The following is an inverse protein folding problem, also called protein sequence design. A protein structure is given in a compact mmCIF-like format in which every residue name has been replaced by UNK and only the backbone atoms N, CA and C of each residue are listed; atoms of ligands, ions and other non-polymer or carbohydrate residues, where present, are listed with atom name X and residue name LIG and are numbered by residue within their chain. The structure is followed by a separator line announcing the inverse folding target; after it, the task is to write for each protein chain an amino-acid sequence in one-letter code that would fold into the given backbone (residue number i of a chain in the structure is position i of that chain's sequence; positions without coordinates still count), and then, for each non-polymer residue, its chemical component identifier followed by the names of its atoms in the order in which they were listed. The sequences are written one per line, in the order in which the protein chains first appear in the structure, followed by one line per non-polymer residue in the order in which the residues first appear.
data_IF_552312647853
#
_entry.id   IF_552312647853
#
_cell.length_a   1.000
_cell.length_b   1.000
_cell.length_c   1.000
_cell.angle_alpha   90.00
_cell.angle_beta   90.00
_cell.angle_gamma   90.00
#
_symmetry.space_group_name_H-M   'P 1'
#
loop_
_entity.id
_entity.type
_entity.pdbx_description
1 polymer ?
#
# COMPACT_ATOMS: atom_id res chain seq x y z
N UNK A 1 43.93 28.56 -27.53
CA UNK A 1 43.03 28.50 -28.14
C UNK A 1 41.67 28.17 -26.99
N UNK A 2 40.96 29.50 -27.01
CA UNK A 2 39.26 29.49 -26.22
C UNK A 2 38.14 28.55 -26.61
N UNK A 3 38.48 27.11 -25.66
CA UNK A 3 37.60 26.29 -25.85
C UNK A 3 36.00 26.54 -25.94
N UNK A 4 35.46 26.79 -27.05
CA UNK A 4 33.74 27.41 -26.72
C UNK A 4 33.01 25.78 -26.10
N UNK A 5 32.54 25.43 -25.20
CA UNK A 5 31.78 24.51 -24.57
C UNK A 5 30.44 24.70 -25.27
N UNK A 6 29.94 24.21 -26.01
CA UNK A 6 28.86 23.79 -26.40
C UNK A 6 28.31 23.27 -25.59
N UNK A 7 27.19 24.29 -24.94
CA UNK A 7 26.09 23.32 -23.97
C UNK A 7 25.45 22.22 -24.48
N UNK A 8 25.76 20.86 -23.72
CA UNK A 8 24.95 19.54 -24.19
C UNK A 8 23.31 20.25 -24.43
N UNK A 9 23.02 19.72 -25.89
CA UNK A 9 21.64 20.63 -26.18
C UNK A 9 20.77 19.66 -25.11
N UNK A 10 20.17 19.90 -24.15
CA UNK A 10 19.43 20.04 -23.10
C UNK A 10 17.71 19.12 -24.46
N UNK A 11 17.92 17.64 -24.79
CA UNK A 11 17.05 17.41 -25.63
C UNK A 11 15.03 16.96 -24.60
N UNK A 12 15.20 17.94 -23.78
CA UNK A 12 14.14 18.31 -22.97
C UNK A 12 13.20 18.77 -23.44
N UNK A 13 13.24 19.05 -24.62
CA UNK A 13 11.91 19.48 -25.24
C UNK A 13 11.05 17.99 -24.78
N UNK A 14 9.97 18.09 -23.80
CA UNK A 14 9.07 17.04 -24.11
C UNK A 14 8.96 15.84 -25.54
N UNK A 15 9.52 15.24 -25.61
CA UNK A 15 9.72 14.52 -27.15
C UNK A 15 7.98 13.81 -27.05
N UNK A 16 7.43 14.55 -27.97
CA UNK A 16 6.56 14.39 -28.71
C UNK A 16 7.06 13.88 -29.95
N UNK A 17 6.31 12.90 -29.51
CA UNK A 17 6.45 11.97 -30.95
C UNK A 17 5.82 11.95 -31.90
N UNK A 18 4.53 12.10 -32.12
CA UNK A 18 3.28 12.42 -32.94
C UNK A 18 2.95 13.72 -32.73
N UNK A 19 2.55 14.44 -32.94
CA UNK A 19 2.21 16.01 -32.84
C UNK A 19 2.04 16.32 -31.14
N UNK A 20 0.59 15.90 -31.09
CA UNK A 20 0.59 16.57 -28.82
C UNK A 20 0.72 14.72 -27.81
N UNK A 21 1.01 13.98 -29.23
CA UNK A 21 1.18 12.62 -28.07
C UNK A 21 2.74 12.21 -27.55
N UNK A 22 3.01 11.74 -26.24
CA UNK A 22 3.95 11.22 -26.00
C UNK A 22 4.71 10.02 -26.19
N UNK A 23 5.31 9.75 -26.29
CA UNK A 23 6.31 8.10 -26.43
C UNK A 23 4.84 7.05 -25.39
N UNK A 24 4.79 7.51 -24.30
CA UNK A 24 4.15 6.99 -23.37
C UNK A 24 2.58 6.66 -23.77
N UNK A 25 2.52 7.46 -23.89
CA UNK A 25 0.58 7.65 -24.96
C UNK A 25 0.63 6.69 -25.93
N UNK A 26 1.76 7.00 -27.10
CA UNK A 26 1.62 5.93 -28.00
C UNK A 26 1.62 4.35 -27.48
N UNK A 27 2.58 4.14 -26.28
CA UNK A 27 2.70 2.74 -26.33
C UNK A 27 1.58 1.98 -25.30
N UNK A 28 0.54 3.16 -24.52
CA UNK A 28 -0.32 3.03 -24.23
C UNK A 28 -1.50 2.73 -24.82
N UNK A 29 -1.32 3.22 -26.28
CA UNK A 29 -2.49 3.23 -27.49
C UNK A 29 -2.37 2.20 -28.08
N UNK A 30 -0.56 1.13 -27.77
CA UNK A 30 -0.63 -0.36 -28.51
C UNK A 30 -1.46 -1.13 -27.90
N UNK A 31 -1.69 -0.96 -26.57
CA UNK A 31 -1.79 -2.06 -25.50
C UNK A 31 -3.30 -2.55 -26.09
N UNK A 32 -4.19 -1.74 -26.00
CA UNK A 32 -5.86 -1.99 -26.77
C UNK A 32 -5.57 -2.78 -27.61
N UNK A 33 -4.55 -2.56 -28.69
CA UNK A 33 -4.78 -3.27 -30.05
C UNK A 33 -4.34 -4.44 -29.72
N UNK A 34 -2.90 -4.64 -29.14
CA UNK A 34 -2.93 -5.60 -28.77
C UNK A 34 -3.83 -7.07 -28.03
N UNK A 35 -4.61 -6.40 -27.24
CA UNK A 35 -5.15 -7.19 -25.89
C UNK A 35 -6.24 -7.01 -26.94
N UNK A 36 -6.90 -6.56 -27.97
CA UNK A 36 -7.97 -6.70 -28.67
C UNK A 36 -7.86 -7.63 -29.81
N UNK A 37 -6.92 -7.21 -30.38
CA UNK A 37 -6.27 -8.60 -31.17
C UNK A 37 -6.62 -9.53 -30.78
N UNK A 38 -5.67 -10.58 -29.63
CA UNK A 38 -6.10 -11.69 -28.80
C UNK A 38 -7.18 -11.85 -28.34
N UNK A 39 -8.08 -11.11 -27.89
CA UNK A 39 -9.36 -11.49 -27.75
C UNK A 39 -10.40 -11.96 -28.84
N UNK A 40 -10.07 -11.37 -29.65
CA UNK A 40 -10.27 -11.36 -31.40
C UNK A 40 -10.50 -12.85 -31.78
N UNK A 41 -9.40 -13.46 -31.51
CA UNK A 41 -8.47 -14.59 -31.42
C UNK A 41 -9.34 -15.46 -30.62
N UNK A 42 -9.05 -15.32 -29.28
CA UNK A 42 -9.08 -16.24 -27.96
C UNK A 42 -10.71 -16.37 -27.70
N UNK A 43 -11.61 -15.32 -27.77
CA UNK A 43 -12.98 -15.70 -27.15
C UNK A 43 -13.51 -16.16 -28.83
N UNK A 44 -14.49 -17.23 -28.21
CA UNK A 44 -15.19 -17.87 -28.91
C UNK A 44 -16.68 -16.74 -29.88
N UNK A 45 -17.28 -16.73 -30.87
CA UNK A 45 -16.25 -17.79 -32.47
C UNK A 45 -15.44 -17.16 -32.74
N UNK A 46 -13.98 -18.39 -32.89
CA UNK A 46 -12.84 -17.45 -33.22
C UNK A 46 -12.98 -17.15 -34.71
N UNK A 47 -11.96 -16.23 -34.75
CA UNK A 47 -11.99 -15.72 -35.88
C UNK A 47 -13.23 -15.04 -36.50
N UNK A 48 -14.08 -14.39 -36.24
CA UNK A 48 -15.27 -14.28 -36.31
C UNK A 48 -15.71 -12.89 -35.11
N UNK A 49 -16.24 -11.71 -36.01
CA UNK A 49 -16.41 -10.58 -35.58
C UNK A 49 -18.01 -10.48 -34.73
N UNK A 50 -18.31 -10.80 -33.77
CA UNK A 50 -19.60 -10.87 -33.56
C UNK A 50 -19.74 -9.67 -32.62
N UNK A 51 -20.75 -9.25 -32.60
CA UNK A 51 -21.96 -8.12 -31.79
C UNK A 51 -20.72 -7.90 -30.48
N UNK A 52 -20.85 -8.89 -29.19
CA UNK A 52 -20.30 -8.87 -28.37
C UNK A 52 -18.85 -8.75 -28.12
N UNK A 53 -18.26 -8.95 -28.88
CA UNK A 53 -17.02 -8.64 -29.36
C UNK A 53 -16.35 -7.38 -29.38
N UNK A 54 -17.01 -7.16 -30.30
CA UNK A 54 -16.90 -5.55 -31.14
C UNK A 54 -17.18 -5.00 -29.77
N UNK A 55 -17.97 -4.74 -29.31
CA UNK A 55 -18.33 -3.83 -27.83
C UNK A 55 -17.41 -4.22 -26.86
N UNK A 56 -16.53 -5.47 -26.34
CA UNK A 56 -16.12 -5.41 -25.61
C UNK A 56 -14.68 -4.57 -26.47
N UNK A 57 -14.32 -4.34 -27.28
CA UNK A 57 -12.96 -4.09 -28.08
C UNK A 57 -12.91 -2.50 -28.15
N UNK A 58 -13.87 -2.18 -28.78
CA UNK A 58 -14.78 -0.56 -28.50
C UNK A 58 -14.32 -0.04 -26.94
N UNK A 59 -15.14 -0.86 -25.90
CA UNK A 59 -14.88 -0.71 -24.85
C UNK A 59 -13.52 -0.30 -24.06
N UNK A 60 -12.97 -0.93 -24.49
CA UNK A 60 -11.42 -1.51 -24.14
C UNK A 60 -10.74 -0.25 -24.75
N UNK A 61 -11.00 0.39 -26.09
CA UNK A 61 -9.91 0.89 -27.02
C UNK A 61 -10.17 2.52 -26.15
N UNK A 62 -11.67 2.93 -25.93
CA UNK A 62 -12.24 3.69 -25.50
C UNK A 62 -11.50 4.08 -23.75
N UNK A 63 -11.65 2.89 -22.98
CA UNK A 63 -10.66 2.61 -22.21
C UNK A 63 -9.59 3.35 -21.59
N UNK A 64 -8.40 2.17 -22.76
CA UNK A 64 -7.15 3.11 -22.92
C UNK A 64 -6.91 4.32 -23.68
N UNK A 65 -7.88 4.59 -24.24
CA UNK A 65 -7.77 5.99 -24.80
C UNK A 65 -8.27 7.76 -23.60
N UNK A 66 -8.91 6.97 -23.00
CA UNK A 66 -8.90 7.96 -21.73
C UNK A 66 -8.25 7.83 -20.70
N UNK A 67 -7.57 7.11 -20.27
CA UNK A 67 -6.04 6.36 -19.72
C UNK A 67 -4.88 7.58 -20.39
N UNK A 68 -5.01 7.42 -21.69
CA UNK A 68 -3.85 7.97 -22.49
C UNK A 68 -4.23 9.38 -22.64
N UNK A 69 -4.89 10.16 -22.21
CA UNK A 69 -5.58 11.59 -22.24
C UNK A 69 -5.08 12.06 -21.13
N UNK A 70 -4.39 13.35 -21.70
CA UNK A 70 -3.61 14.53 -21.17
C UNK A 70 -4.67 15.74 -20.57
N UNK A 71 -4.84 15.92 -19.15
CA UNK A 71 -5.59 16.89 -18.55
C UNK A 71 -4.87 17.66 -17.61
N UNK A 72 -4.58 18.87 -18.18
CA UNK A 72 -3.62 20.13 -17.51
C UNK A 72 -2.12 19.49 -17.51
N UNK A 73 -1.69 19.00 -18.39
CA UNK A 73 -0.47 18.91 -18.80
C UNK A 73 0.22 17.58 -17.90
N UNK A 74 -0.56 16.65 -17.64
CA UNK A 74 -0.42 15.74 -16.74
C UNK A 74 -1.30 14.11 -17.71
N UNK A 75 -0.76 13.20 -17.55
CA UNK A 75 -1.36 11.88 -18.08
C UNK A 75 -1.88 11.49 -17.11
N UNK A 76 -3.36 10.64 -17.35
CA UNK A 76 -4.28 10.32 -16.50
C UNK A 76 -3.61 9.22 -15.83
N UNK A 77 -3.06 8.26 -16.78
CA UNK A 77 -2.81 7.02 -16.51
C UNK A 77 -1.08 7.10 -14.97
N UNK A 78 -0.40 8.01 -15.39
CA UNK A 78 0.50 8.44 -14.21
C UNK A 78 -0.44 8.99 -13.19
N UNK A 79 -1.23 9.70 -13.09
CA UNK A 79 -2.31 10.02 -11.75
C UNK A 79 -2.79 8.78 -11.52
N UNK A 80 -3.26 8.03 -12.25
CA UNK A 80 -4.18 6.99 -11.39
C UNK A 80 -3.01 5.52 -11.08
N UNK A 81 -1.45 5.55 -11.57
CA UNK A 81 -1.01 5.00 -10.57
C UNK A 81 -0.21 5.77 -9.05
N UNK A 82 -0.19 6.95 -9.23
CA UNK A 82 -0.01 7.38 -8.05
C UNK A 82 -1.13 7.40 -6.74
N UNK A 83 -2.51 7.26 -7.40
CA UNK A 83 -3.27 7.43 -6.62
C UNK A 83 -3.79 5.86 -5.95
N UNK A 84 -3.47 4.38 -6.61
CA UNK A 84 -3.18 3.37 -6.34
C UNK A 84 -1.90 3.03 -5.54
N UNK A 85 -0.78 3.82 -5.48
CA UNK A 85 0.21 3.38 -5.07
C UNK A 85 0.42 3.98 -3.52
N UNK A 86 -0.72 5.50 -3.23
CA UNK A 86 -0.63 5.78 -2.72
C UNK A 86 -1.96 5.00 -1.43
N UNK A 87 -2.76 4.50 -2.14
CA UNK A 87 -3.94 4.01 -1.56
C UNK A 87 -3.74 2.52 -0.77
N UNK A 88 -2.61 1.77 -1.72
CA UNK A 88 -1.76 0.08 -1.57
C UNK A 88 -0.41 0.56 -0.38
N UNK A 89 -0.10 1.63 0.14
CA UNK A 89 0.75 1.91 0.91
C UNK A 89 0.34 1.59 2.01
N UNK A 90 1.39 0.73 2.73
CA UNK A 90 1.20 0.35 4.22
C UNK A 90 1.01 1.39 5.10
N UNK A 91 0.01 1.26 6.28
CA UNK A 91 -0.34 2.38 6.83
C UNK A 91 0.43 1.68 8.41
N UNK A 92 0.45 0.70 8.59
CA UNK A 92 1.08 0.02 9.68
C UNK A 92 2.65 0.08 9.48
N UNK A 93 3.37 0.64 10.13
CA UNK A 93 4.92 0.88 10.40
C UNK A 93 5.33 0.09 11.68
N UNK A 94 5.89 -1.95 11.21
CA UNK A 94 6.42 -2.29 12.39
C UNK A 94 7.87 -1.85 13.19
N UNK A 95 8.42 -1.19 12.40
CA UNK A 95 9.61 -0.57 12.86
C UNK A 95 9.12 0.96 13.18
N UNK A 96 8.88 1.09 14.60
CA UNK A 96 8.75 2.46 14.98
C UNK A 96 10.29 2.66 15.70
N UNK A 97 10.45 4.00 15.16
CA UNK A 97 11.66 4.31 15.37
C UNK A 97 11.89 4.99 17.09
N UNK A 98 10.87 5.18 17.58
CA UNK A 98 10.87 5.18 18.75
C UNK A 98 10.74 4.29 19.78
N UNK A 99 11.97 3.03 19.43
CA UNK A 99 12.42 2.42 20.10
C UNK A 99 13.25 2.49 21.26
N UNK A 100 12.76 2.18 23.00
CA UNK A 100 13.55 2.58 24.04
C UNK A 100 14.64 1.70 24.23
N UNK A 101 14.86 0.33 23.37
CA UNK A 101 15.60 -0.76 23.78
C UNK A 101 17.12 -0.51 23.72
N UNK A 102 17.26 -0.02 22.62
CA UNK A 102 19.13 1.27 22.55
C UNK A 102 18.95 2.28 23.08
N UNK A 103 18.09 2.77 23.61
CA UNK A 103 18.51 4.32 24.17
C UNK A 103 18.54 3.91 25.75
N UNK A 104 20.26 4.62 26.24
CA UNK A 104 20.42 4.41 27.86
C UNK A 104 19.14 5.63 27.90
N UNK A 105 18.42 5.57 28.20
CA UNK A 105 16.99 6.46 29.22
C UNK A 105 17.86 7.27 30.28
N UNK A 106 18.65 8.05 30.63
CA UNK A 106 18.96 8.11 31.77
C UNK A 106 18.22 9.41 32.27
N UNK A 107 17.42 8.56 33.26
CA UNK A 107 16.13 8.84 34.44
C UNK A 107 16.90 10.10 35.12
N UNK A 108 16.65 11.33 34.46
CA UNK A 108 17.20 12.54 35.04
C UNK A 108 16.14 12.83 36.00
N UNK A 109 16.36 12.85 37.07
CA UNK A 109 15.72 12.87 38.38
C UNK A 109 15.11 14.54 38.40
N UNK A 110 14.22 14.31 37.74
CA UNK A 110 13.36 15.76 38.18
C UNK A 110 12.68 16.17 39.10
N UNK A 111 13.69 17.06 39.63
CA UNK A 111 13.42 17.69 40.43
C UNK A 111 12.21 18.04 40.24
N UNK A 112 10.86 18.18 41.70
CA UNK A 112 9.53 17.95 41.01
C UNK A 112 9.46 19.61 41.04
N UNK A 113 9.20 20.46 39.85
CA UNK A 113 9.21 21.74 40.06
C UNK A 113 7.94 21.92 40.30
N UNK A 114 6.73 22.02 41.30
CA UNK A 114 5.76 22.43 41.60
C UNK A 114 5.58 23.32 40.95
N UNK A 115 5.02 23.32 39.55
CA UNK A 115 4.02 24.64 38.91
C UNK A 115 2.61 24.01 38.39
N UNK A 116 1.64 24.67 39.37
CA UNK A 116 0.38 24.61 39.20
C UNK A 116 0.08 25.08 37.75
N UNK A 117 -0.47 24.28 36.96
CA UNK A 117 -1.02 24.68 35.74
C UNK A 117 -2.29 23.65 35.73
N UNK A 118 -3.22 23.91 36.34
CA UNK A 118 -4.92 23.25 35.62
C UNK A 118 -4.74 23.25 34.18
N UNK A 119 -4.24 22.52 33.52
CA UNK A 119 -5.13 22.26 32.27
C UNK A 119 -5.88 20.89 31.96
N UNK A 120 -6.99 21.38 31.21
CA UNK A 120 -8.52 20.60 31.89
C UNK A 120 -8.53 18.87 31.40
N UNK A 121 -9.09 18.50 32.29
CA UNK A 121 -9.35 17.03 32.18
C UNK A 121 -10.27 16.54 30.96
N UNK A 122 -9.74 16.29 29.95
CA UNK A 122 -10.07 15.78 28.88
C UNK A 122 -10.50 13.45 29.18
N UNK A 123 -11.24 13.55 29.47
CA UNK A 123 -11.72 11.83 29.53
C UNK A 123 -11.13 11.04 27.95
N UNK A 124 -11.19 9.86 28.25
CA UNK A 124 -10.62 9.30 28.85
C UNK A 124 -9.82 7.98 27.89
N UNK A 125 -8.50 7.84 29.19
CA UNK A 125 -7.53 6.16 28.52
C UNK A 125 -7.66 5.57 29.57
N UNK A 126 -8.68 4.10 29.02
CA UNK A 126 -8.35 3.25 29.63
C UNK A 126 -7.27 2.84 30.25
N UNK A 127 -7.05 2.90 31.85
CA UNK A 127 -5.88 2.05 31.59
C UNK A 127 -5.68 0.40 31.79
N UNK A 128 -4.72 0.38 31.20
CA UNK A 128 -4.36 -1.13 31.26
C UNK A 128 -3.68 -1.16 32.19
N UNK A 129 -4.33 -2.08 33.37
CA UNK A 129 -3.72 -2.14 33.85
C UNK A 129 -2.50 -3.10 34.45
N UNK A 130 -1.58 -3.22 33.84
CA UNK A 130 -0.28 -3.78 33.88
C UNK A 130 -0.54 -4.78 35.42
N UNK A 131 -1.48 -5.43 35.57
CA UNK A 131 -1.45 -6.80 36.05
C UNK A 131 -0.45 -7.67 36.07
N UNK A 132 1.21 -7.33 37.27
CA UNK A 132 2.09 -8.05 37.27
C UNK A 132 1.66 -10.02 36.98
N UNK A 133 1.95 -10.23 35.84
CA UNK A 133 1.38 -11.50 35.24
C UNK A 133 1.95 -12.60 36.42
N UNK A 134 1.39 -13.53 37.76
CA UNK A 134 2.26 -14.38 38.62
C UNK A 134 2.41 -15.79 37.87
N UNK A 135 3.84 -15.63 38.19
CA UNK A 135 4.57 -16.74 37.91
C UNK A 135 3.86 -17.99 37.80
N UNK A 136 3.10 -18.03 38.71
CA UNK A 136 1.53 -19.90 38.67
C UNK A 136 1.52 -19.44 37.34
N UNK A 137 1.05 -18.46 37.14
CA UNK A 137 0.11 -18.21 35.53
C UNK A 137 0.72 -18.32 34.18
N UNK A 138 1.72 -18.07 34.24
CA UNK A 138 2.80 -18.35 33.44
C UNK A 138 3.21 -19.68 32.91
N UNK A 139 3.22 -20.29 33.95
CA UNK A 139 3.72 -21.79 33.63
C UNK A 139 2.65 -22.51 33.31
N UNK A 140 1.37 -22.27 34.04
CA UNK A 140 -0.05 -22.94 32.99
C UNK A 140 -0.14 -22.67 31.74
N UNK A 141 0.57 -21.63 31.45
CA UNK A 141 0.18 -21.30 29.78
C UNK A 141 0.85 -21.49 29.06
N UNK A 142 2.30 -22.00 29.66
CA UNK A 142 3.40 -23.03 29.14
C UNK A 142 2.95 -24.51 28.99
N UNK A 143 2.59 -25.13 29.86
CA UNK A 143 1.54 -26.43 30.29
C UNK A 143 0.87 -26.27 29.07
N UNK A 144 0.41 -25.31 28.53
CA UNK A 144 -1.02 -25.68 27.83
C UNK A 144 -0.53 -25.48 26.26
N UNK A 145 -0.02 -25.09 26.19
CA UNK A 145 1.00 -24.52 24.72
C UNK A 145 2.17 -26.03 24.29
N UNK A 146 2.33 -26.58 25.11
CA UNK A 146 2.93 -27.69 25.02
C UNK A 146 2.38 -29.03 24.56
N UNK A 147 1.09 -28.79 25.56
CA UNK A 147 0.06 -29.63 25.72
C UNK A 147 -0.46 -29.95 23.64
N UNK A 148 0.15 -31.24 23.15
CA UNK A 148 -0.58 -31.13 21.70
C UNK A 148 -2.37 -31.62 21.74
N UNK A 149 -2.51 -31.29 22.28
CA UNK A 149 -4.33 -31.76 22.74
C UNK A 149 -4.78 -30.19 22.14
N UNK A 150 -4.39 -28.87 22.51
CA UNK A 150 -4.52 -27.73 21.87
C UNK A 150 -3.98 -26.55 20.94
N UNK A 151 -4.74 -26.67 19.65
CA UNK A 151 -4.58 -25.56 18.54
C UNK A 151 -4.46 -23.49 18.83
N UNK A 152 -3.42 -23.23 18.79
CA UNK A 152 -3.70 -21.88 18.50
C UNK A 152 -4.38 -21.25 17.22
N UNK A 153 -5.85 -20.81 17.69
CA UNK A 153 -6.01 -19.71 16.66
C UNK A 153 -5.89 -18.52 16.77
N UNK A 154 -5.75 -17.97 15.82
CA UNK A 154 -4.91 -16.61 15.37
C UNK A 154 -6.00 -16.44 14.66
N UNK A 155 -6.91 -15.02 14.82
CA UNK A 155 -7.75 -14.46 13.94
C UNK A 155 -8.12 -12.88 14.01
N UNK A 156 -7.61 -12.43 13.00
CA UNK A 156 -7.23 -11.01 13.06
C UNK A 156 -8.59 -9.95 13.00
N UNK A 157 -8.78 -8.86 13.72
CA UNK A 157 -9.98 -8.14 14.02
C UNK A 157 -9.38 -7.18 13.64
N UNK A 158 -10.56 -6.19 13.84
CA UNK A 158 -10.34 -4.45 13.25
C UNK A 158 -9.29 -3.96 14.42
N UNK A 159 -8.85 -4.58 15.99
CA UNK A 159 -8.05 -3.99 16.39
C UNK A 159 -7.39 -4.72 16.89
N UNK A 160 -6.33 -5.41 15.99
CA UNK A 160 -5.35 -6.59 16.24
C UNK A 160 -5.77 -7.80 16.60
N UNK A 161 -4.85 -8.46 17.05
CA UNK A 161 -4.78 -10.12 16.74
C UNK A 161 -5.81 -11.12 18.15
N UNK A 162 -6.86 -10.80 17.95
CA UNK A 162 -7.87 -12.25 19.18
C UNK A 162 -6.81 -13.82 18.70
N UNK A 163 -6.37 -14.34 20.06
CA UNK A 163 -5.84 -15.39 20.15
C UNK A 163 -6.88 -16.33 20.86
N UNK A 164 -7.07 -17.31 20.22
CA UNK A 164 -7.88 -18.07 21.48
C UNK A 164 -7.73 -19.83 21.57
N UNK A 165 -7.58 -20.13 22.65
CA UNK A 165 -6.77 -21.76 22.67
C UNK A 165 -8.47 -22.53 22.14
N UNK A 166 -8.27 -23.78 21.36
CA UNK A 166 -8.93 -24.58 20.79
C UNK A 166 -8.24 -26.20 21.15
N UNK A 167 -9.57 -27.08 22.04
CA UNK A 167 -8.99 -28.76 21.91
C UNK A 167 -8.97 -29.07 21.07
N UNK A 168 -7.69 -29.26 20.20
CA UNK A 168 -7.43 -30.05 19.17
C UNK A 168 -7.95 -31.51 19.06
N UNK A 169 -9.24 -31.82 18.35
CA UNK A 169 -10.25 -33.19 18.13
C UNK A 169 -9.39 -33.61 17.38
N UNK A 170 -8.92 -34.92 18.40
CA UNK A 170 -8.76 -36.13 17.47
C UNK A 170 -9.97 -36.45 16.38
#
# INVERSE_FOLDING_TARGET
MKTTIVPAQITTVEDRIIGNLTFVQVLMLMIPLITGTVSYVFLPPHLHLAYHKAIIIILQFFAFGLLASRINGKILAEWLLIFIKFTVRPKIYIFTKNDLATRVVEEMEVEKVITSKKIAKTKTATEISDKAVSLSDQQKIEQLLVDPTFSLRFQFAKKGIHVSLKPSKN
#
